data_IF_186605108084
#
_entry.id   IF_186605108084
#
_cell.length_a   1.000
_cell.length_b   1.000
_cell.length_c   1.000
_cell.angle_alpha   90.00
_cell.angle_beta   90.00
_cell.angle_gamma   90.00
#
_symmetry.space_group_name_H-M   'P 1'
#
loop_
_entity.id
_entity.type
_entity.pdbx_description
1 polymer ?
#
# COMPACT_ATOMS: atom_id res chain seq x y z
N UNK A 1 0.21 16.97 -10.19
CA UNK A 1 0.56 15.87 -9.18
C UNK A 1 -0.65 15.64 -8.43
N UNK A 2 -1.15 14.04 -8.25
CA UNK A 2 -1.78 13.66 -7.62
C UNK A 2 -1.54 12.63 -6.86
N UNK A 3 -1.13 12.54 -5.29
CA UNK A 3 -0.12 11.77 -4.71
C UNK A 3 -0.96 10.80 -4.07
N UNK A 4 -1.12 9.71 -4.29
CA UNK A 4 -1.79 8.65 -3.90
C UNK A 4 -0.96 7.34 -2.86
N UNK A 5 0.18 7.17 -3.21
CA UNK A 5 1.42 6.55 -2.17
C UNK A 5 2.31 7.05 -1.96
N UNK A 6 3.09 6.55 -1.11
CA UNK A 6 4.33 7.46 -0.75
C UNK A 6 5.03 6.33 0.34
N UNK A 7 6.21 6.07 0.14
CA UNK A 7 6.99 5.05 0.74
C UNK A 7 8.03 5.79 0.73
N UNK A 8 9.62 5.00 1.66
CA UNK A 8 10.51 5.24 1.94
C UNK A 8 11.49 3.89 1.32
N UNK A 9 12.35 4.15 0.56
CA UNK A 9 13.78 3.31 0.67
C UNK A 9 14.93 3.64 0.90
N UNK A 10 15.66 3.50 2.08
CA UNK A 10 16.48 4.10 3.17
C UNK A 10 16.43 5.63 3.29
N UNK A 11 17.15 6.46 2.74
CA UNK A 11 16.71 8.02 2.59
C UNK A 11 16.74 8.41 1.17
N UNK A 12 15.76 7.73 0.76
CA UNK A 12 15.24 7.83 -0.65
C UNK A 12 13.35 7.86 -0.23
N UNK A 13 12.62 9.52 -0.81
CA UNK A 13 11.13 9.56 -0.70
C UNK A 13 10.59 9.13 -2.21
N UNK A 14 10.11 8.19 -1.89
CA UNK A 14 9.28 7.70 -3.66
C UNK A 14 7.58 8.13 -2.73
N UNK A 15 6.69 7.73 -4.69
CA UNK A 15 5.83 8.43 -4.27
C UNK A 15 4.85 8.16 -5.50
N UNK A 16 3.67 7.80 -5.62
CA UNK A 16 2.68 7.21 -6.47
C UNK A 16 2.29 8.47 -7.03
N UNK A 17 2.44 8.95 -8.09
CA UNK A 17 1.57 10.06 -9.21
C UNK A 17 0.43 9.29 -9.62
N UNK A 18 -1.03 9.45 -9.22
CA UNK A 18 -1.73 9.09 -10.18
C UNK A 18 -2.42 9.34 -11.12
N UNK A 19 -2.48 10.43 -11.64
CA UNK A 19 -3.13 11.20 -13.15
C UNK A 19 -1.95 10.34 -13.93
N UNK A 20 -0.44 10.24 -13.31
CA UNK A 20 0.59 9.94 -14.72
C UNK A 20 0.82 8.33 -14.37
N UNK A 21 0.19 7.82 -13.82
CA UNK A 21 0.27 6.56 -13.40
C UNK A 21 2.04 5.74 -13.03
N UNK A 22 2.84 6.56 -12.32
CA UNK A 22 4.22 6.07 -12.41
C UNK A 22 4.49 6.31 -10.76
N UNK A 23 5.90 5.65 -10.44
CA UNK A 23 6.13 5.89 -8.83
C UNK A 23 7.56 6.90 -8.98
N UNK A 24 7.58 8.17 -8.59
CA UNK A 24 8.16 9.14 -8.87
C UNK A 24 8.99 9.19 -7.35
N UNK A 25 10.57 9.74 -7.79
CA UNK A 25 11.35 9.94 -6.49
C UNK A 25 10.96 11.51 -6.22
N UNK A 26 10.75 12.02 -4.85
CA UNK A 26 10.91 12.79 -4.31
C UNK A 26 11.69 13.79 -3.39
N UNK A 27 12.15 14.71 -3.49
CA UNK A 27 13.08 15.65 -2.81
C UNK A 27 12.78 15.48 -1.08
N UNK A 28 13.79 14.90 -1.01
CA UNK A 28 13.41 14.86 0.72
C UNK A 28 13.05 15.94 1.54
N UNK A 29 13.82 16.79 1.23
CA UNK A 29 13.74 17.91 2.10
C UNK A 29 12.46 18.69 1.72
N UNK A 30 11.89 18.94 0.77
CA UNK A 30 10.93 19.82 0.12
C UNK A 30 10.00 18.84 -0.78
N UNK A 31 10.08 17.84 -0.62
CA UNK A 31 9.06 16.96 -1.17
C UNK A 31 8.86 17.05 -2.79
N UNK A 32 9.42 18.16 -3.41
CA UNK A 32 9.35 18.17 -4.84
C UNK A 32 9.69 16.46 -5.69
N UNK A 33 8.90 16.43 -6.91
CA UNK A 33 8.72 15.66 -7.73
C UNK A 33 10.66 15.75 -8.46
N UNK A 34 11.17 14.78 -8.31
CA UNK A 34 12.65 14.57 -8.95
C UNK A 34 12.56 14.07 -10.20
N UNK A 35 11.58 13.75 -10.21
CA UNK A 35 11.90 12.54 -11.65
C UNK A 35 10.88 11.34 -10.99
N UNK A 36 11.23 10.39 -12.51
CA UNK A 36 10.12 8.69 -12.28
C UNK A 36 11.28 7.72 -12.07
N UNK A 37 10.69 6.56 -11.81
CA UNK A 37 11.01 5.79 -11.62
C UNK A 37 10.26 4.80 -12.17
N UNK A 38 10.69 4.17 -12.90
CA UNK A 38 9.94 3.67 -14.54
C UNK A 38 9.24 2.20 -13.97
N UNK A 39 7.53 2.35 -13.05
CA UNK A 39 6.89 1.76 -12.76
C UNK A 39 5.63 2.00 -13.36
N UNK A 40 5.24 1.86 -14.32
CA UNK A 40 3.87 2.69 -14.71
C UNK A 40 2.98 1.35 -14.10
N UNK A 41 1.95 2.08 -13.37
CA UNK A 41 1.08 1.43 -12.12
C UNK A 41 -0.23 1.93 -12.47
N UNK A 42 -0.93 1.50 -13.71
CA UNK A 42 -2.43 2.43 -14.01
C UNK A 42 -3.64 1.86 -12.89
N UNK A 43 -4.08 3.16 -12.45
CA UNK A 43 -4.73 2.75 -11.26
C UNK A 43 -4.53 2.16 -10.01
N UNK A 44 -2.81 2.51 -9.90
CA UNK A 44 -2.01 2.13 -8.34
C UNK A 44 -2.72 3.26 -7.44
N UNK A 45 -2.88 2.62 -6.32
CA UNK A 45 -2.75 3.17 -4.90
C UNK A 45 -1.58 2.99 -4.14
N UNK A 46 -1.22 2.32 -3.59
CA UNK A 46 -0.44 2.37 -2.11
C UNK A 46 1.04 1.19 -2.59
N UNK A 47 1.82 2.22 -2.44
CA UNK A 47 3.31 1.45 -2.63
C UNK A 47 3.92 1.15 -1.25
N UNK A 48 4.93 0.10 -1.09
CA UNK A 48 5.48 -0.52 0.04
C UNK A 48 7.31 -1.37 -0.09
N UNK A 49 7.96 -0.42 0.13
CA UNK A 49 9.55 -1.37 -0.62
C UNK A 49 9.47 -2.23 0.58
N UNK A 50 9.60 -3.69 0.57
CA UNK A 50 10.23 -4.51 0.70
C UNK A 50 11.63 -4.94 1.09
N UNK A 51 12.33 -3.84 0.16
CA UNK A 51 13.83 -4.25 -0.05
C UNK A 51 14.11 -3.07 -1.12
N UNK A 52 15.56 -3.17 -1.20
CA UNK A 52 16.41 -1.92 -2.29
C UNK A 52 15.98 -3.02 -3.61
N UNK A 53 15.34 -3.47 -3.59
CA UNK A 53 15.37 -4.41 -4.82
C UNK A 53 13.82 -4.93 -5.27
N UNK A 54 13.21 -4.69 -4.37
CA UNK A 54 11.84 -5.11 -4.20
C UNK A 54 10.67 -4.30 -4.07
N UNK A 55 9.42 -4.34 -4.61
CA UNK A 55 8.05 -3.42 -4.68
C UNK A 55 7.01 -4.03 -4.28
N UNK A 56 6.56 -3.72 -3.20
CA UNK A 56 4.84 -4.29 -3.21
C UNK A 56 3.71 -2.80 -3.27
N UNK A 57 3.03 -3.19 -4.57
CA UNK A 57 1.84 -2.30 -4.70
C UNK A 57 0.45 -2.26 -4.63
N UNK A 58 -0.66 -1.90 -5.10
CA UNK A 58 -1.68 -2.19 -4.98
C UNK A 58 -2.48 -1.02 -5.76
N UNK A 59 -3.40 -1.98 -6.29
CA UNK A 59 -4.06 -1.19 -7.58
C UNK A 59 -5.38 -2.04 -7.68
N UNK A 60 -6.62 -1.02 -7.92
CA UNK A 60 -7.68 -1.91 -7.82
C UNK A 60 -8.35 -2.88 -7.21
N UNK A 61 -7.93 -4.19 -7.57
CA UNK A 61 -8.19 -5.55 -6.78
C UNK A 61 -6.94 -6.21 -6.24
N UNK A 62 -5.96 -5.97 -6.86
CA UNK A 62 -4.64 -6.67 -6.78
C UNK A 62 -3.76 -5.91 -5.60
N UNK A 63 -2.72 -6.77 -5.41
CA UNK A 63 -1.99 -6.90 -5.17
C UNK A 63 -0.56 -7.17 -6.05
N UNK A 64 0.57 -6.58 -6.65
CA UNK A 64 1.67 -6.90 -7.03
C UNK A 64 3.18 -6.10 -6.41
N UNK A 65 3.92 -7.32 -6.82
CA UNK A 65 5.62 -7.48 -6.70
C UNK A 65 6.19 -6.90 -7.55
N UNK A 66 7.14 -5.90 -7.29
CA UNK A 66 7.88 -5.87 -8.56
C UNK A 66 9.59 -6.19 -8.59
N UNK A 67 10.18 -6.34 -8.83
CA UNK A 67 11.71 -6.95 -8.68
C UNK A 67 12.81 -6.00 -9.37
N UNK A 68 13.42 -5.42 -8.92
CA UNK A 68 14.57 -4.57 -9.56
C UNK A 68 15.51 -5.51 -10.66
N UNK A 69 15.82 -5.61 -11.62
CA UNK A 69 16.54 -6.56 -12.70
C UNK A 69 17.50 -5.34 -13.22
N UNK A 70 18.82 -5.06 -12.84
CA UNK A 70 19.62 -3.88 -13.28
C UNK A 70 19.43 -2.81 -12.94
N UNK A 71 18.62 -1.93 -13.86
CA UNK A 71 18.32 -0.91 -13.89
C UNK A 71 16.55 -0.81 -14.18
N UNK A 72 16.10 -1.41 -14.05
CA UNK A 72 14.45 -1.93 -14.63
C UNK A 72 13.69 -2.46 -13.68
N UNK A 73 12.44 -2.16 -13.11
CA UNK A 73 11.26 -2.62 -12.58
C UNK A 73 10.51 -4.20 -13.50
N UNK A 74 10.82 -5.08 -12.97
CA UNK A 74 9.86 -6.13 -13.48
C UNK A 74 9.11 -6.72 -12.86
N UNK A 75 7.51 -6.81 -13.01
CA UNK A 75 6.49 -7.51 -12.42
C UNK A 75 7.03 -8.85 -12.20
N UNK A 76 7.02 -9.52 -10.71
CA UNK A 76 7.15 -11.11 -10.39
C UNK A 76 5.71 -11.68 -10.29
N UNK A 77 5.04 -10.94 -9.33
CA UNK A 77 3.90 -12.01 -9.41
C UNK A 77 2.74 -10.89 -8.71
N UNK A 78 1.89 -10.66 -9.29
CA UNK A 78 0.32 -10.08 -9.29
C UNK A 78 -0.71 -11.27 -8.73
N UNK A 79 -1.41 -10.89 -7.84
CA UNK A 79 -2.62 -11.15 -7.10
C UNK A 79 -4.09 -11.13 -7.36
N UNK A 80 -4.83 -11.12 -8.06
CA UNK A 80 -6.34 -10.50 -7.61
C UNK A 80 -6.62 -10.83 -6.37
N UNK A 81 -6.83 -9.83 -5.74
CA UNK A 81 -7.84 -10.25 -4.36
C UNK A 81 -8.82 -10.45 -3.81
N UNK A 82 -9.46 -11.67 -3.82
CA UNK A 82 -11.02 -12.06 -4.12
C UNK A 82 -11.97 -11.50 -3.43
N UNK A 83 -12.91 -10.50 -4.03
CA UNK A 83 -13.91 -9.82 -3.84
C UNK A 83 -13.83 -8.59 -3.16
N UNK A 84 -12.25 -8.14 -3.60
CA UNK A 84 -11.69 -7.11 -3.07
C UNK A 84 -12.29 -6.25 -4.27
N UNK A 85 -12.85 -4.70 -3.89
CA UNK A 85 -13.36 -3.49 -4.77
C UNK A 85 -12.52 -2.36 -4.85
N UNK A 86 -11.93 -2.53 -3.83
CA UNK A 86 -10.81 -1.07 -4.23
C UNK A 86 -9.12 -1.35 -3.36
N UNK A 87 -8.52 -1.96 -3.53
CA UNK A 87 -7.34 -2.07 -2.87
C UNK A 87 -6.24 -0.89 -2.78
N UNK A 88 -6.71 0.02 -1.78
CA UNK A 88 -5.77 1.47 -1.70
C UNK A 88 -5.22 1.49 -0.98
N UNK A 89 -5.07 1.68 0.04
CA UNK A 89 -3.95 0.91 1.03
C UNK A 89 -2.97 0.60 0.96
N UNK A 90 -1.52 -0.08 1.28
CA UNK A 90 -1.14 -0.94 1.98
C UNK A 90 -0.04 -0.68 3.11
N UNK A 91 0.26 -1.41 4.09
CA UNK A 91 1.47 -1.47 5.39
C UNK A 91 1.77 -2.99 5.18
N UNK A 92 3.12 -3.12 5.39
CA UNK A 92 4.18 -4.18 5.56
C UNK A 92 4.64 -4.33 6.24
N UNK A 93 4.09 -5.25 7.52
CA UNK A 93 4.64 -5.56 9.11
C UNK A 93 5.76 -6.61 8.39
N UNK A 94 6.84 -6.06 8.70
CA UNK A 94 7.90 -6.91 7.95
C UNK A 94 8.47 -7.86 9.57
N UNK A 95 8.23 -7.68 10.69
CA UNK A 95 8.38 -8.92 11.45
C UNK A 95 7.21 -9.73 11.21
N UNK A 96 6.27 -9.99 10.61
CA UNK A 96 5.40 -11.09 10.96
C UNK A 96 5.04 -11.00 9.38
N UNK A 97 5.89 -10.19 8.50
CA UNK A 97 5.15 -10.89 7.02
C UNK A 97 4.09 -10.74 6.74
N UNK A 98 3.03 -10.07 7.27
CA UNK A 98 1.67 -9.61 7.03
C UNK A 98 1.66 -8.39 6.03
N UNK A 99 0.57 -8.13 5.17
CA UNK A 99 0.07 -7.57 4.79
C UNK A 99 -1.31 -6.75 4.61
N UNK A 100 -1.33 -5.59 5.23
CA UNK A 100 -2.58 -4.96 5.60
C UNK A 100 -2.75 -4.21 4.44
N UNK A 101 -4.58 -4.71 3.87
CA UNK A 101 -4.51 -4.00 2.48
C UNK A 101 -6.03 -3.41 3.04
N UNK A 102 -6.39 -1.95 2.87
CA UNK A 102 -7.85 -1.53 3.02
C UNK A 102 -8.41 -2.07 1.26
N UNK A 103 -9.56 -2.15 1.52
CA UNK A 103 -10.58 -2.26 0.85
C UNK A 103 -11.92 -1.55 1.00
N UNK A 104 -11.11 -0.37 0.77
CA UNK A 104 -12.02 0.86 0.79
C UNK A 104 -13.59 1.03 0.37
N UNK A 105 -13.60 0.75 -0.91
CA UNK A 105 -15.39 0.44 -1.07
C UNK A 105 -16.13 -0.30 -0.49
N UNK A 106 -15.46 -1.50 -0.32
CA UNK A 106 -16.62 -2.56 1.41
C UNK A 106 -16.30 -2.41 2.08
N UNK A 107 -15.63 -1.19 2.71
CA UNK A 107 -15.34 -1.04 4.64
C UNK A 107 -14.61 -1.44 5.09
N UNK A 108 -13.80 -2.79 4.26
CA UNK A 108 -12.82 -3.21 5.07
C UNK A 108 -11.52 -3.49 4.97
N UNK A 109 -10.83 -4.34 5.94
CA UNK A 109 -9.38 -4.46 5.74
C UNK A 109 -8.93 -6.13 5.86
N UNK A 110 -8.12 -6.55 4.75
CA UNK A 110 -7.37 -7.87 4.64
C UNK A 110 -6.33 -8.02 5.25
N UNK A 111 -5.58 -8.78 6.21
CA UNK A 111 -4.78 -9.09 6.32
C UNK A 111 -3.81 -10.27 5.94
N UNK A 112 -2.82 -10.19 4.99
CA UNK A 112 -2.87 -10.98 3.97
C UNK A 112 -1.08 -11.49 4.13
N UNK A 113 -0.95 -12.67 4.14
CA UNK A 113 0.32 -13.20 4.13
C UNK A 113 1.70 -13.01 2.98
N UNK A 114 2.03 -12.50 3.06
CA UNK A 114 3.32 -11.41 1.77
C UNK A 114 3.81 -12.92 1.00
N UNK A 115 3.74 -14.29 1.37
CA UNK A 115 4.51 -15.25 0.86
C UNK A 115 3.79 -15.91 0.15
N UNK A 116 2.70 -16.14 0.52
CA UNK A 116 1.57 -16.91 -0.49
C UNK A 116 0.01 -16.17 -0.66
N UNK A 117 0.38 -14.92 -0.41
CA UNK A 117 -1.34 -14.00 -0.52
C UNK A 117 -2.77 -15.10 -0.12
N UNK A 118 -2.19 -15.59 0.87
CA UNK A 118 -3.47 -16.00 2.01
C UNK A 118 -4.00 -14.87 2.63
N UNK A 119 -5.17 -14.71 2.57
CA UNK A 119 -6.44 -13.81 3.63
C UNK A 119 -5.90 -14.71 4.84
N UNK A 120 -5.53 -14.09 5.90
CA UNK A 120 -5.22 -14.44 7.28
C UNK A 120 -6.18 -13.97 8.32
N UNK A 121 -6.59 -13.04 7.88
CA UNK A 121 -7.90 -11.88 8.96
C UNK A 121 -8.27 -11.12 8.01
N UNK A 122 -9.76 -11.13 8.37
CA UNK A 122 -10.26 -9.76 7.86
C UNK A 122 -11.10 -8.72 8.56
N UNK A 123 -11.05 -7.41 8.93
CA UNK A 123 -11.50 -6.87 9.73
C UNK A 123 -12.61 -6.05 8.95
N UNK A 124 -13.84 -6.40 9.69
CA UNK A 124 -15.20 -6.10 8.78
C UNK A 124 -16.13 -5.47 10.30
N UNK A 125 -15.43 -4.24 10.42
CA UNK A 125 -16.84 -3.41 11.18
C UNK A 125 -17.39 -2.15 10.40
N UNK A 126 -18.72 -2.49 10.20
CA UNK A 126 -19.27 -1.40 9.22
C UNK A 126 -19.02 0.16 9.96
N UNK A 127 -19.21 -0.23 11.36
CA UNK A 127 -19.55 1.11 11.99
C UNK A 127 -17.73 1.79 12.44
N UNK A 128 -16.79 1.22 12.56
CA UNK A 128 -15.60 1.51 12.82
C UNK A 128 -14.63 1.62 11.56
N UNK A 129 -15.53 1.19 10.58
CA UNK A 129 -14.77 1.26 9.03
C UNK A 129 -15.39 1.83 8.18
N UNK A 130 -14.77 3.14 7.54
CA UNK A 130 -15.94 3.64 6.93
C UNK A 130 -15.17 4.99 5.43
N UNK A 131 -15.12 4.37 4.55
CA UNK A 131 -13.58 4.61 3.33
C UNK A 131 -12.34 4.64 3.84
N UNK A 132 -11.68 3.27 4.36
CA UNK A 132 -10.07 3.38 5.03
C UNK A 132 -9.50 4.12 3.68
N UNK A 133 -8.21 4.80 3.80
CA UNK A 133 -7.69 5.18 3.00
C UNK A 133 -5.86 5.30 3.88
N UNK A 134 -5.86 5.04 4.57
CA UNK A 134 -5.02 5.08 5.61
C UNK A 134 -4.41 3.79 6.51
N UNK A 135 -3.36 2.98 6.54
CA UNK A 135 -3.29 2.05 7.68
C UNK A 135 -2.22 1.98 8.54
N UNK A 136 -1.73 2.14 9.82
CA UNK A 136 -0.59 1.75 10.50
C UNK A 136 -0.85 0.79 11.26
N UNK A 137 0.44 -0.07 11.19
CA UNK A 137 0.79 -0.80 12.36
C UNK A 137 1.81 -0.72 13.47
N UNK A 138 1.29 -0.54 14.57
CA UNK A 138 2.07 -0.30 16.32
C UNK A 138 2.94 -1.79 16.34
N UNK A 139 4.42 -1.65 15.51
CA UNK A 139 5.37 -3.21 15.74
C UNK A 139 5.20 -3.37 17.12
N UNK A 140 5.16 -2.52 18.08
CA UNK A 140 5.52 -2.72 19.49
C UNK A 140 4.10 -3.59 20.14
N UNK A 141 2.47 -3.00 19.96
CA UNK A 141 1.84 -3.53 20.70
C UNK A 141 0.81 -4.46 19.75
N UNK A 142 1.17 -4.40 18.01
CA UNK A 142 0.19 -4.77 17.44
C UNK A 142 -1.18 -4.24 17.11
N UNK A 143 -1.20 -3.15 17.31
CA UNK A 143 -2.19 -2.10 17.25
C UNK A 143 -2.15 -1.75 15.70
N UNK A 144 -3.40 -2.28 14.78
CA UNK A 144 -3.47 -1.23 13.85
C UNK A 144 -4.70 -0.12 14.18
N UNK A 145 -3.67 0.99 13.07
CA UNK A 145 -4.85 2.22 13.52
C UNK A 145 -5.31 2.42 11.73
N UNK A 146 -6.87 2.63 11.37
CA UNK A 146 -7.07 2.87 10.66
C UNK A 146 -7.79 4.32 10.12
N UNK A 147 -7.21 4.92 9.29
CA UNK A 147 -7.86 6.45 8.92
C UNK A 147 -8.67 6.71 8.29
N UNK A 148 -10.37 6.74 8.89
CA UNK A 148 -11.42 6.70 7.71
C UNK A 148 -11.80 8.03 7.84
N UNK A 149 -12.00 8.32 5.54
CA UNK A 149 -12.63 9.34 5.40
C UNK A 149 -13.76 9.71 5.76
N UNK A 150 -14.72 8.64 5.63
CA UNK A 150 -16.26 9.63 6.09
C UNK A 150 -16.49 9.64 7.33
N UNK A 151 -16.33 8.93 8.36
CA UNK A 151 -16.64 9.40 9.61
C UNK A 151 -15.49 10.60 10.22
N UNK A 152 -14.41 10.15 9.49
CA UNK A 152 -13.36 11.56 10.08
C UNK A 152 -12.76 11.38 11.27
N UNK A 153 -12.55 9.92 11.48
CA UNK A 153 -11.96 9.33 12.47
C UNK A 153 -10.50 8.32 12.51
N UNK A 154 -10.13 7.84 13.78
CA UNK A 154 -9.46 7.03 13.75
C UNK A 154 -9.40 5.76 14.61
N UNK A 155 -9.74 4.98 13.71
CA UNK A 155 -10.15 3.52 14.75
C UNK A 155 -9.21 2.89 14.59
N UNK A 156 -8.73 2.11 15.84
CA UNK A 156 -8.41 0.84 16.40
C UNK A 156 -8.50 -0.15 16.77
N UNK A 157 -7.97 -1.66 16.28
CA UNK A 157 -8.06 -2.84 16.31
C UNK A 157 -6.55 -3.42 16.88
N UNK A 158 -7.50 -4.49 17.24
CA UNK A 158 -6.05 -5.48 17.96
C UNK A 158 -6.34 -6.43 17.39
#
# INVERSE_FOLDING_TARGET
MNIWGLDLMGNQVFFLDYNRSVICKANKETGKDEGEDVIHLFNGYGIEFLSESEILTSNQQSLEIFKKQENNWISKRRVVIPKCSTAYSIFYEKESGLVYLSDTENHRIFVIRLFDFSIVKTFEDSNAISRNFGLFVDKRTGLLYVVNNKSKEISIFQ
#
